data_IF_058606474279
#
_entry.id   IF_058606474279
#
_cell.length_a   1.000
_cell.length_b   1.000
_cell.length_c   1.000
_cell.angle_alpha   90.00
_cell.angle_beta   90.00
_cell.angle_gamma   90.00
#
_symmetry.space_group_name_H-M   'P 1'
#
loop_
_entity.id
_entity.type
_entity.pdbx_description
1 polymer ?
#
# COMPACT_ATOMS: atom_id res chain seq x y z
N UNK A 1 15.63 29.07 -7.33
CA UNK A 1 16.12 28.29 -8.09
C UNK A 1 17.26 27.39 -6.81
N UNK A 2 16.60 26.52 -6.63
CA UNK A 2 15.45 25.40 -6.76
C UNK A 2 14.84 24.82 -5.30
N UNK A 3 13.80 24.57 -5.24
CA UNK A 3 12.83 24.22 -4.18
C UNK A 3 11.52 24.05 -4.35
N UNK A 4 11.46 22.58 -5.49
CA UNK A 4 10.81 21.96 -6.21
C UNK A 4 10.99 20.56 -6.50
N UNK A 5 11.80 19.96 -5.38
CA UNK A 5 12.08 18.89 -5.32
C UNK A 5 12.02 17.97 -3.95
N UNK A 6 10.50 17.50 -3.57
CA UNK A 6 10.07 16.65 -2.70
C UNK A 6 8.83 16.02 -2.68
N UNK A 7 7.99 15.72 -4.28
CA UNK A 7 6.66 15.41 -4.42
C UNK A 7 7.01 13.79 -4.35
N UNK A 8 7.69 13.22 -4.01
CA UNK A 8 7.74 11.47 -4.30
C UNK A 8 7.71 11.10 -3.25
N UNK A 9 8.77 10.93 -2.08
CA UNK A 9 8.33 9.98 -0.85
C UNK A 9 8.07 10.58 0.09
N UNK A 10 6.28 10.17 0.52
CA UNK A 10 6.22 10.20 1.46
C UNK A 10 6.34 8.89 2.31
N UNK A 11 6.92 8.84 2.99
CA UNK A 11 7.08 8.04 4.10
C UNK A 11 7.79 8.47 5.09
N UNK A 12 6.90 9.40 5.76
CA UNK A 12 7.53 9.83 7.50
C UNK A 12 7.72 8.26 8.08
N UNK A 13 9.18 8.66 8.68
CA UNK A 13 9.64 6.93 9.22
C UNK A 13 8.96 7.01 10.95
N UNK A 14 8.15 6.62 10.90
CA UNK A 14 7.00 6.34 11.65
C UNK A 14 6.88 4.52 12.39
N UNK A 15 6.30 4.49 13.26
CA UNK A 15 5.39 3.31 13.68
C UNK A 15 4.96 2.91 12.81
N UNK A 16 4.17 2.72 12.16
CA UNK A 16 3.52 2.57 10.92
C UNK A 16 4.19 2.27 9.91
N UNK A 17 5.31 2.47 9.59
CA UNK A 17 6.43 2.01 8.54
C UNK A 17 7.00 0.79 8.96
N UNK A 18 7.06 0.56 9.88
CA UNK A 18 7.53 -1.24 11.03
C UNK A 18 6.19 -2.10 10.46
N UNK A 19 5.44 -1.74 10.75
CA UNK A 19 3.80 -2.50 10.82
C UNK A 19 3.67 -2.76 9.85
N UNK A 20 3.81 -2.15 8.44
CA UNK A 20 3.89 -2.10 7.07
C UNK A 20 4.98 -3.44 6.74
N UNK A 21 6.15 -2.96 6.96
CA UNK A 21 7.31 -3.51 6.32
C UNK A 21 7.26 -5.32 6.84
N UNK A 22 6.75 -5.30 7.90
CA UNK A 22 6.69 -6.30 9.02
C UNK A 22 5.37 -7.40 7.87
N UNK A 23 4.08 -6.50 7.28
CA UNK A 23 2.77 -6.69 6.83
C UNK A 23 3.67 -7.74 5.11
N UNK A 24 4.42 -6.83 4.70
CA UNK A 24 5.04 -7.14 3.48
C UNK A 24 5.82 -8.54 3.49
N UNK A 25 6.92 -8.54 4.90
CA UNK A 25 7.80 -9.22 5.01
C UNK A 25 6.82 -10.94 5.16
N UNK A 26 5.42 -10.56 5.61
CA UNK A 26 4.73 -11.88 6.13
C UNK A 26 4.19 -12.44 4.82
N UNK A 27 3.99 -12.02 3.73
CA UNK A 27 2.98 -11.96 2.49
C UNK A 27 4.15 -12.48 1.74
N UNK A 28 5.59 -11.87 1.86
CA UNK A 28 6.55 -12.92 0.99
C UNK A 28 7.01 -13.80 1.07
N UNK A 29 6.99 -14.10 2.88
CA UNK A 29 6.88 -15.35 3.31
C UNK A 29 5.48 -16.61 2.44
N UNK A 30 4.60 -16.05 2.52
CA UNK A 30 3.06 -16.66 2.37
C UNK A 30 3.41 -16.98 0.63
N UNK A 31 3.70 -15.90 -0.45
CA UNK A 31 4.30 -16.54 -1.50
C UNK A 31 5.45 -17.71 -1.83
N UNK A 32 6.47 -17.42 -0.73
CA UNK A 32 7.40 -18.36 -0.74
C UNK A 32 6.94 -20.05 -0.49
N UNK A 33 5.85 -19.65 0.35
CA UNK A 33 5.06 -20.85 0.88
C UNK A 33 4.42 -21.76 -0.83
N UNK A 34 3.52 -20.30 -1.12
CA UNK A 34 2.72 -21.00 -2.40
C UNK A 34 3.89 -21.57 -3.76
N UNK A 35 5.00 -21.12 -3.50
CA UNK A 35 6.00 -21.75 -4.93
C UNK A 35 6.39 -23.28 -4.10
N UNK A 36 6.38 -23.15 -3.14
CA UNK A 36 6.63 -24.75 -2.41
C UNK A 36 5.55 -25.47 -3.08
N UNK A 37 4.71 -25.15 -2.42
CA UNK A 37 2.54 -25.88 -2.82
C UNK A 37 2.79 -26.12 -4.18
N UNK A 38 2.96 -25.53 -5.49
CA UNK A 38 3.13 -25.55 -6.50
C UNK A 38 4.38 -26.51 -7.25
N UNK A 39 5.43 -26.12 -6.52
CA UNK A 39 6.61 -27.70 -6.66
C UNK A 39 6.60 -29.28 -6.18
N UNK A 40 5.45 -29.15 -4.93
CA UNK A 40 4.78 -30.33 -4.27
C UNK A 40 3.88 -30.50 -4.76
N UNK A 41 3.14 -29.67 -6.47
CA UNK A 41 2.17 -30.66 -6.71
C UNK A 41 0.95 -30.58 -6.37
N UNK A 42 0.64 -29.61 -5.14
CA UNK A 42 -0.44 -29.49 -4.23
C UNK A 42 -1.60 -29.37 -5.24
N UNK A 43 -3.04 -29.52 -4.52
CA UNK A 43 -4.33 -29.19 -5.43
C UNK A 43 -4.28 -27.51 -5.65
N UNK A 44 -5.10 -27.25 -6.70
CA UNK A 44 -5.11 -26.31 -7.14
C UNK A 44 -6.14 -25.34 -6.32
N UNK A 45 -6.95 -25.93 -5.74
CA UNK A 45 -8.19 -25.06 -4.40
C UNK A 45 -7.36 -24.43 -3.45
N UNK A 46 -5.63 -25.14 -3.08
CA UNK A 46 -5.69 -25.08 -1.92
C UNK A 46 -4.68 -23.81 -2.29
N UNK A 47 -3.87 -23.97 -3.37
CA UNK A 47 -2.90 -22.84 -3.83
C UNK A 47 -3.74 -21.48 -4.18
N UNK A 48 -4.98 -21.53 -4.81
CA UNK A 48 -5.83 -20.44 -4.67
C UNK A 48 -6.42 -19.95 -3.36
N UNK A 49 -6.13 -20.63 -2.65
CA UNK A 49 -7.04 -19.95 -1.45
C UNK A 49 -5.48 -19.07 -0.45
N UNK A 50 -4.17 -20.08 -0.58
CA UNK A 50 -3.50 -18.86 0.14
C UNK A 50 -3.07 -17.78 -1.21
N UNK A 51 -3.15 -18.12 -2.23
CA UNK A 51 -2.91 -16.96 -3.13
C UNK A 51 -4.39 -15.50 -3.01
N UNK A 52 -5.37 -16.05 -2.64
CA UNK A 52 -6.66 -15.26 -2.40
C UNK A 52 -6.29 -14.45 -0.68
N UNK A 53 -5.00 -15.41 0.28
CA UNK A 53 -5.03 -14.84 1.52
C UNK A 53 -3.98 -13.46 1.53
N UNK A 54 -3.01 -13.97 0.23
CA UNK A 54 -2.03 -12.63 -0.16
C UNK A 54 -2.52 -11.55 -0.36
N UNK A 55 -3.58 -11.73 -1.90
CA UNK A 55 -4.51 -10.51 -2.35
C UNK A 55 -5.12 -10.28 -1.32
N UNK A 56 -6.00 -10.39 -0.35
CA UNK A 56 -6.62 -10.30 0.97
C UNK A 56 -5.19 -8.76 1.67
N UNK A 57 -4.11 -9.56 1.96
CA UNK A 57 -3.05 -9.03 2.57
C UNK A 57 -2.72 -7.37 2.43
N UNK A 58 -2.37 -7.74 0.44
CA UNK A 58 -2.23 -6.79 -0.15
C UNK A 58 -2.78 -5.50 -0.16
N UNK A 59 -4.01 -6.06 -0.26
CA UNK A 59 -5.22 -5.06 -0.64
C UNK A 59 -5.19 -3.90 0.72
N UNK A 60 -5.52 -5.12 1.34
CA UNK A 60 -5.47 -4.07 3.34
C UNK A 60 -4.06 -3.40 3.51
N UNK A 61 -2.92 -3.60 3.07
CA UNK A 61 -1.57 -2.64 3.28
C UNK A 61 -2.11 -1.50 2.17
N UNK A 62 -2.31 -1.41 1.10
CA UNK A 62 -3.10 -0.84 0.26
C UNK A 62 -3.78 0.38 0.38
N UNK A 63 -5.00 -0.31 1.05
CA UNK A 63 -5.87 0.92 1.79
C UNK A 63 -5.25 1.95 3.16
N UNK A 64 -4.28 1.26 3.73
CA UNK A 64 -3.29 1.92 4.82
C UNK A 64 -2.64 2.76 3.94
N UNK A 65 -1.90 2.54 3.06
CA UNK A 65 -0.95 3.57 2.49
C UNK A 65 -1.87 4.65 2.08
N UNK A 66 -3.13 4.74 1.60
CA UNK A 66 -4.23 5.07 0.78
C UNK A 66 -4.45 6.30 2.29
N UNK A 67 -5.21 5.64 2.98
CA UNK A 67 -5.61 6.34 3.96
C UNK A 67 -4.75 7.39 4.56
N UNK A 68 -3.05 6.93 4.59
CA UNK A 68 -2.31 7.95 5.26
C UNK A 68 -1.91 9.31 4.22
N UNK A 69 -1.69 9.20 2.75
CA UNK A 69 -1.98 9.87 2.35
C UNK A 69 -3.09 10.65 2.12
N UNK A 70 -3.96 10.36 2.09
CA UNK A 70 -5.57 11.26 2.80
C UNK A 70 -5.45 12.22 3.91
N UNK A 71 -4.86 11.19 5.10
CA UNK A 71 -4.16 11.67 6.49
C UNK A 71 -3.66 12.81 6.15
N UNK A 72 -2.31 12.75 5.86
CA UNK A 72 -1.61 13.71 5.31
C UNK A 72 -2.07 14.72 4.97
N UNK A 73 -2.94 15.28 3.50
CA UNK A 73 -3.65 15.96 2.91
C UNK A 73 -4.73 16.85 4.19
N UNK A 74 -5.36 16.09 4.91
CA UNK A 74 -5.83 16.60 5.89
C UNK A 74 -4.83 17.38 7.28
N UNK A 75 -3.96 16.82 7.54
CA UNK A 75 -2.72 17.45 8.49
C UNK A 75 -2.00 18.16 8.24
N UNK A 76 -2.03 18.44 6.84
CA UNK A 76 -0.94 19.06 6.16
C UNK A 76 -1.93 19.88 5.15
N UNK A 77 -2.66 20.60 4.77
CA UNK A 77 -3.08 21.16 3.96
C UNK A 77 -2.58 22.38 3.47
N UNK A 78 -2.34 22.56 2.11
CA UNK A 78 -1.95 23.58 1.23
C UNK A 78 -2.76 24.72 1.66
N UNK A 79 -1.80 25.94 1.59
CA UNK A 79 -2.34 27.41 1.53
C UNK A 79 -2.88 27.68 0.18
N UNK A 80 -2.77 27.00 -0.68
CA UNK A 80 -3.84 27.21 -2.18
C UNK A 80 -4.79 26.00 -1.74
N UNK A 81 -5.92 26.78 -2.19
CA UNK A 81 -7.31 25.78 -2.01
C UNK A 81 -7.25 24.72 -3.49
N UNK A 82 -6.28 25.53 -4.66
CA UNK A 82 -6.47 24.48 -6.19
C UNK A 82 -6.00 23.39 -6.03
N UNK A 83 -4.51 23.85 -5.17
CA UNK A 83 -3.56 22.46 -5.25
C UNK A 83 -4.27 21.59 -4.25
N UNK A 84 -4.36 22.04 -2.78
CA UNK A 84 -4.96 21.27 -1.78
C UNK A 84 -6.06 20.22 -2.42
N UNK A 85 -6.53 20.87 -3.92
CA UNK A 85 -7.62 20.24 -3.93
C UNK A 85 -7.74 18.92 -4.91
N UNK A 86 -6.15 18.87 -5.67
CA UNK A 86 -5.64 18.13 -6.55
C UNK A 86 -4.64 17.12 -5.81
N UNK A 87 -4.46 17.74 -5.16
CA UNK A 87 -3.59 16.61 -3.87
C UNK A 87 -5.07 15.60 -3.75
N UNK A 88 -5.64 16.24 -2.50
CA UNK A 88 -7.14 14.91 -2.51
C UNK A 88 -7.45 14.19 -3.53
N UNK A 89 -7.87 14.72 -4.74
CA UNK A 89 -8.07 14.03 -6.26
C UNK A 89 -7.16 13.02 -6.35
N UNK A 90 -6.28 13.07 -6.39
CA UNK A 90 -5.27 11.88 -6.19
C UNK A 90 -4.59 11.07 -5.45
N UNK A 91 -5.28 11.67 -4.25
CA UNK A 91 -5.28 10.43 -3.22
C UNK A 91 -7.10 9.31 -3.35
N UNK A 92 -7.78 10.10 -3.64
CA UNK A 92 -9.07 9.68 -4.21
C UNK A 92 -9.25 8.67 -5.32
N UNK A 93 -8.10 9.25 -6.43
CA UNK A 93 -8.05 8.40 -7.49
C UNK A 93 -7.45 6.71 -7.45
N UNK A 94 -6.45 6.70 -6.28
CA UNK A 94 -5.95 5.98 -5.84
C UNK A 94 -6.97 4.59 -5.47
N UNK A 95 -8.18 5.46 -4.53
CA UNK A 95 -9.52 4.37 -4.14
C UNK A 95 -9.64 3.56 -5.48
N UNK A 96 -10.05 4.40 -6.60
CA UNK A 96 -10.98 4.27 -7.29
C UNK A 96 -10.58 3.42 -8.29
N UNK A 97 -9.39 3.49 -8.60
CA UNK A 97 -8.67 2.34 -9.61
C UNK A 97 -8.79 1.26 -8.61
N UNK A 98 -9.85 0.15 -9.45
CA UNK A 98 -9.65 -1.45 -9.09
C UNK A 98 -9.05 -1.87 -10.40
#
# INVERSE_FOLDING_TARGET
MTFFEASSTIWDMNTDNKKMINRLKRAEGQLRGIQKMIEEEQECIDIVTQLSAVRSSINSMMGLVIAQKVQSCIENPSDNPEEQEVRLQEAIKLIVKK
#
